data_IF_847172636515
#
_entry.id   IF_847172636515
#
_cell.length_a   1.000
_cell.length_b   1.000
_cell.length_c   1.000
_cell.angle_alpha   90.00
_cell.angle_beta   90.00
_cell.angle_gamma   90.00
#
_symmetry.space_group_name_H-M   'P 1'
#
loop_
_entity.id
_entity.type
_entity.pdbx_description
1 polymer ?
#
# COMPACT_ATOMS: atom_id res chain seq x y z
N UNK A 1 -9.03 -7.05 4.06
CA UNK A 1 -9.47 -5.90 4.16
C UNK A 1 -9.68 -4.86 4.79
N UNK A 2 -10.23 -5.07 6.26
CA UNK A 2 -9.99 -4.13 7.11
C UNK A 2 -8.62 -3.44 7.63
N UNK A 3 -7.82 -4.50 7.77
CA UNK A 3 -6.64 -4.43 8.22
C UNK A 3 -5.75 -3.60 7.40
N UNK A 4 -5.92 -3.82 6.02
CA UNK A 4 -5.87 -3.00 4.87
C UNK A 4 -5.65 -1.89 4.91
N UNK A 5 -7.20 -1.39 5.34
CA UNK A 5 -7.49 0.15 5.21
C UNK A 5 -6.93 0.39 6.72
N UNK A 6 -7.21 -0.02 7.46
CA UNK A 6 -6.65 -0.10 8.81
C UNK A 6 -4.84 0.62 8.62
N UNK A 7 -4.17 -0.30 8.17
CA UNK A 7 -2.94 0.17 7.90
C UNK A 7 -2.36 1.62 6.88
N UNK A 8 -3.67 1.33 5.70
CA UNK A 8 -3.78 3.11 4.85
C UNK A 8 -4.17 4.01 5.89
N UNK A 9 -4.87 4.15 6.65
CA UNK A 9 -5.16 5.41 7.41
C UNK A 9 -4.08 5.17 8.53
N UNK A 10 -3.63 4.85 9.53
CA UNK A 10 -2.59 4.74 10.26
C UNK A 10 -1.13 5.02 9.53
N UNK A 11 -1.29 4.77 8.42
CA UNK A 11 0.16 5.34 7.62
C UNK A 11 0.10 6.47 6.91
N UNK A 12 -0.93 6.70 6.03
CA UNK A 12 -1.10 7.76 5.13
C UNK A 12 -0.27 9.35 5.79
N UNK A 13 -0.12 9.59 6.71
CA UNK A 13 0.11 10.85 7.31
C UNK A 13 1.82 10.61 6.81
N UNK A 14 2.23 9.39 7.30
CA UNK A 14 3.83 9.05 7.13
C UNK A 14 4.15 8.75 5.50
N UNK A 15 3.63 8.49 4.24
CA UNK A 15 3.64 8.36 2.97
C UNK A 15 3.40 9.61 2.45
N UNK A 16 2.38 10.30 2.33
CA UNK A 16 1.71 11.67 2.01
C UNK A 16 2.04 13.04 3.13
N UNK A 17 2.68 12.88 3.84
CA UNK A 17 2.56 14.16 4.36
C UNK A 17 1.53 14.70 5.17
N UNK A 18 0.04 14.28 4.91
CA UNK A 18 -0.96 14.87 5.08
C UNK A 18 -2.19 14.02 6.11
N UNK A 19 -2.96 14.06 6.67
CA UNK A 19 -3.96 13.24 7.29
C UNK A 19 -5.48 13.23 6.30
N UNK A 20 -5.68 11.85 6.49
CA UNK A 20 -7.10 11.54 5.82
C UNK A 20 -8.30 12.18 6.87
N UNK A 21 -9.37 12.73 6.24
CA UNK A 21 -10.63 12.83 6.88
C UNK A 21 -10.97 12.31 8.12
N UNK A 22 -10.81 12.21 9.56
CA UNK A 22 -11.46 11.38 10.08
C UNK A 22 -12.92 10.82 10.16
N UNK A 23 -13.90 12.17 10.37
CA UNK A 23 -15.38 11.67 9.31
C UNK A 23 -15.70 10.87 8.46
N UNK A 24 -15.51 11.43 7.28
CA UNK A 24 -14.91 10.32 6.46
C UNK A 24 -14.66 9.05 6.43
N UNK A 25 -13.46 9.05 7.47
CA UNK A 25 -12.82 7.50 8.10
C UNK A 25 -13.87 6.87 8.92
N UNK A 26 -14.57 7.67 9.72
CA UNK A 26 -15.78 6.43 10.27
C UNK A 26 -17.00 6.24 9.75
N UNK A 27 -17.27 7.20 8.73
CA UNK A 27 -18.19 7.09 7.51
C UNK A 27 -18.05 5.29 6.98
N UNK A 28 -16.43 5.57 6.21
CA UNK A 28 -16.16 4.24 5.66
C UNK A 28 -15.92 3.03 6.01
N UNK A 29 -15.46 3.29 7.52
CA UNK A 29 -15.33 2.06 8.31
C UNK A 29 -16.99 1.62 8.28
N UNK A 30 -18.18 2.14 9.01
CA UNK A 30 -19.22 2.17 9.21
C UNK A 30 -19.45 1.14 7.93
N UNK A 31 -19.94 2.35 6.85
CA UNK A 31 -20.49 1.39 5.64
C UNK A 31 -19.80 0.02 5.27
N UNK A 32 -18.08 -0.32 5.45
CA UNK A 32 -17.39 -1.33 5.13
C UNK A 32 -18.02 -2.50 5.81
N UNK A 33 -18.57 -2.21 7.72
CA UNK A 33 -18.39 -3.40 8.43
C UNK A 33 -19.95 -3.79 8.44
N UNK A 34 -20.76 -2.81 7.94
CA UNK A 34 -22.31 -3.32 7.76
C UNK A 34 -22.44 -3.48 6.18
N UNK A 35 -21.52 -3.50 5.39
CA UNK A 35 -21.61 -3.94 4.12
C UNK A 35 -21.33 -5.37 4.11
N UNK A 36 -20.04 -5.50 4.51
CA UNK A 36 -19.33 -6.70 4.98
C UNK A 36 -20.22 -8.15 5.68
N UNK A 37 -21.08 -7.60 6.74
CA UNK A 37 -21.72 -8.10 6.78
C UNK A 37 -23.36 -8.45 6.37
N UNK A 38 -23.79 -7.41 6.08
CA UNK A 38 -25.06 -7.79 4.96
C UNK A 38 -24.83 -8.26 3.56
N UNK A 39 -23.33 -8.64 3.31
CA UNK A 39 -23.10 -9.13 2.28
C UNK A 39 -23.04 -10.81 2.26
N UNK A 40 -22.14 -11.43 3.76
CA UNK A 40 -21.54 -12.45 3.82
C UNK A 40 -22.23 -13.44 4.66
N UNK A 41 -22.86 -12.17 5.54
CA UNK A 41 -24.00 -13.04 6.50
C UNK A 41 -24.81 -13.90 6.31
N UNK A 42 -25.87 -13.44 5.38
CA UNK A 42 -26.98 -13.96 4.96
C UNK A 42 -26.44 -15.50 4.12
N UNK A 43 -25.40 -15.11 3.39
CA UNK A 43 -25.06 -16.22 2.28
C UNK A 43 -24.71 -17.90 3.70
N UNK A 44 -24.75 -17.40 4.82
CA UNK A 44 -23.96 -18.81 5.59
C UNK A 44 -25.89 -19.78 5.83
N UNK A 45 -26.85 -18.90 5.82
CA UNK A 45 -28.08 -19.49 5.89
C UNK A 45 -28.72 -20.00 4.59
N UNK A 46 -28.00 -19.05 3.68
CA UNK A 46 -28.17 -20.01 2.11
C UNK A 46 -27.65 -21.00 1.90
N UNK A 47 -26.63 -20.97 2.06
CA UNK A 47 -25.48 -22.16 2.18
C UNK A 47 -25.62 -23.61 3.11
N UNK A 48 -26.49 -23.14 4.32
CA UNK A 48 -27.48 -24.14 5.29
C UNK A 48 -28.55 -24.77 4.22
N UNK A 49 -29.50 -23.76 3.36
CA UNK A 49 -30.51 -24.28 3.26
C UNK A 49 -30.34 -24.72 1.65
N UNK A 50 -28.58 -25.75 1.30
CA UNK A 50 -28.24 -26.09 -0.38
C UNK A 50 -27.91 -25.88 -1.11
N UNK A 51 -27.91 -24.19 -1.01
CA UNK A 51 -27.55 -23.55 -2.17
C UNK A 51 -26.22 -23.49 -2.73
N UNK A 52 -25.46 -24.54 -3.77
CA UNK A 52 -24.15 -24.85 -4.07
C UNK A 52 -23.84 -23.41 -4.80
N UNK A 53 -22.14 -23.72 -4.55
CA UNK A 53 -21.36 -22.14 -5.03
C UNK A 53 -21.56 -22.23 -6.30
N UNK A 54 -20.76 -21.31 -7.34
CA UNK A 54 -20.79 -21.21 -8.41
C UNK A 54 -22.32 -21.30 -9.77
N UNK A 55 -23.32 -21.12 -8.90
CA UNK A 55 -24.30 -21.20 -9.66
C UNK A 55 -24.81 -20.06 -9.69
N UNK A 56 -25.02 -19.63 -11.27
CA UNK A 56 -25.64 -18.26 -12.02
C UNK A 56 -26.95 -17.94 -11.69
N UNK A 57 -27.93 -19.20 -11.86
CA UNK A 57 -28.89 -18.58 -11.40
C UNK A 57 -29.76 -19.75 -10.55
N UNK A 58 -30.82 -19.77 -10.27
CA UNK A 58 -31.71 -20.61 -9.09
C UNK A 58 -33.00 -20.50 -9.47
N UNK A 59 -33.94 -21.76 -9.84
CA UNK A 59 -34.81 -21.37 -9.69
C UNK A 59 -36.38 -21.23 -8.37
N UNK A 60 -37.07 -20.33 -8.23
CA UNK A 60 -37.89 -19.04 -7.70
C UNK A 60 -38.73 -20.15 -6.18
N UNK A 61 -38.63 -21.34 -6.65
CA UNK A 61 -39.38 -22.07 -5.58
C UNK A 61 -38.26 -22.69 -4.62
N UNK A 62 -36.96 -22.24 -4.78
CA UNK A 62 -35.79 -22.78 -3.52
C UNK A 62 -35.86 -21.58 -2.55
N UNK A 63 -36.64 -20.61 -2.86
CA UNK A 63 -36.75 -19.38 -1.42
C UNK A 63 -35.53 -18.42 -1.45
N UNK A 64 -34.62 -18.69 -2.34
CA UNK A 64 -32.85 -18.39 -2.16
C UNK A 64 -33.28 -16.65 -2.54
N UNK A 65 -34.04 -16.18 -2.98
CA UNK A 65 -34.06 -14.73 -3.80
C UNK A 65 -34.14 -14.02 -2.28
N UNK A 66 -34.68 -13.69 -1.22
CA UNK A 66 -34.46 -12.69 -0.63
C UNK A 66 -33.48 -12.43 0.26
N UNK A 67 -32.62 -13.54 0.70
CA UNK A 67 -31.50 -13.17 1.08
C UNK A 67 -30.34 -13.28 -0.09
N UNK A 68 -30.45 -13.83 -0.93
CA UNK A 68 -29.57 -13.14 -2.24
C UNK A 68 -29.31 -11.53 -2.61
N UNK A 69 -31.07 -11.17 -2.90
CA UNK A 69 -31.23 -10.05 -2.77
C UNK A 69 -30.68 -8.95 -1.88
N UNK A 70 -30.35 -9.30 -0.21
CA UNK A 70 -29.70 -8.57 0.92
C UNK A 70 -28.47 -8.84 0.56
N UNK A 71 -27.70 -10.12 -0.06
CA UNK A 71 -26.25 -9.67 0.04
C UNK A 71 -25.79 -8.71 -1.32
N UNK A 72 -26.84 -9.00 -2.05
CA UNK A 72 -26.29 -7.85 -3.79
C UNK A 72 -26.76 -6.21 -2.95
N UNK A 73 -27.25 -6.06 -2.32
CA UNK A 73 -27.90 -4.45 -1.23
C UNK A 73 -26.54 -4.57 -0.67
N UNK A 74 -26.08 -6.13 0.13
CA UNK A 74 -24.54 -5.68 0.48
C UNK A 74 -23.42 -5.02 -0.05
N UNK A 75 -23.19 -5.98 -1.15
CA UNK A 75 -22.46 -5.60 -1.85
C UNK A 75 -21.91 -4.33 -2.77
N UNK A 76 -23.48 -3.44 -3.11
CA UNK A 76 -23.42 -2.41 -3.24
C UNK A 76 -23.27 -1.12 -2.10
N UNK A 77 -23.48 -1.53 -1.01
CA UNK A 77 -22.48 -1.28 0.12
C UNK A 77 -21.34 -0.85 0.37
N UNK A 78 -20.87 -1.44 0.01
CA UNK A 78 -19.24 -2.29 -0.14
C UNK A 78 -18.80 -1.21 -0.95
N UNK A 79 -19.24 -1.05 -2.17
CA UNK A 79 -18.95 0.12 -3.19
C UNK A 79 -19.71 0.90 -3.08
N UNK A 80 -20.39 1.58 -2.73
CA UNK A 80 -20.09 3.12 -1.64
C UNK A 80 -19.10 3.63 -1.03
N UNK A 81 -18.95 2.23 0.05
CA UNK A 81 -17.78 2.83 1.11
C UNK A 81 -16.42 2.92 0.46
N UNK A 82 -16.61 2.07 -0.71
CA UNK A 82 -15.03 2.58 -1.22
C UNK A 82 -15.07 3.95 -1.90
N UNK A 83 -16.15 4.26 -2.57
CA UNK A 83 -16.61 5.30 -2.97
C UNK A 83 -16.13 6.57 -2.29
N UNK A 84 -16.46 6.22 -1.03
CA UNK A 84 -16.45 7.42 0.32
C UNK A 84 -14.62 7.14 0.51
N UNK A 85 -14.21 6.47 0.52
CA UNK A 85 -12.65 6.63 0.46
C UNK A 85 -11.92 6.88 -0.55
N UNK A 86 -12.31 6.88 -1.89
CA UNK A 86 -11.60 7.70 -2.79
C UNK A 86 -11.63 9.13 -2.70
N UNK A 87 -13.49 9.62 -2.40
CA UNK A 87 -13.37 11.01 -1.88
C UNK A 87 -12.52 11.37 -0.76
N UNK A 88 -12.10 11.05 0.35
CA UNK A 88 -11.61 11.13 1.40
C UNK A 88 -9.99 11.28 1.05
N UNK A 89 -9.67 10.45 0.18
CA UNK A 89 -8.18 10.72 -0.24
C UNK A 89 -8.09 11.63 -1.03
N UNK A 90 -9.10 12.22 -2.24
CA UNK A 90 -9.43 13.05 -3.05
C UNK A 90 -9.37 14.97 -2.19
N UNK A 91 -10.22 14.46 -1.82
CA UNK A 91 -10.68 15.99 -0.86
C UNK A 91 -8.85 15.96 0.29
N UNK A 92 -8.34 15.27 0.63
CA UNK A 92 -7.54 15.70 1.63
C UNK A 92 -6.39 15.37 0.98
N UNK A 93 -5.37 15.11 -0.35
CA UNK A 93 -4.70 15.39 -1.36
C UNK A 93 -4.45 16.51 -1.68
N UNK A 94 -5.55 17.48 -1.41
CA UNK A 94 -5.21 18.91 -1.71
C UNK A 94 -4.70 19.83 -0.09
N UNK A 95 -4.82 19.21 0.48
CA UNK A 95 -4.32 19.73 1.85
C UNK A 95 -3.00 19.77 1.35
N UNK A 96 -1.99 20.75 2.39
CA UNK A 96 -0.65 21.05 2.35
C UNK A 96 0.08 19.77 3.33
N UNK A 97 1.23 19.59 2.60
CA UNK A 97 1.71 18.15 3.58
C UNK A 97 2.49 19.12 4.98
N UNK A 98 1.84 19.33 6.09
CA UNK A 98 1.92 19.65 6.97
C UNK A 98 1.98 18.52 8.27
N UNK A 99 1.55 17.32 8.00
CA UNK A 99 1.25 16.66 9.24
C UNK A 99 2.69 16.50 9.73
N UNK A 100 2.46 16.10 11.12
CA UNK A 100 3.50 15.88 12.45
C UNK A 100 3.81 14.62 11.98
N UNK A 101 5.42 14.67 12.38
CA UNK A 101 6.30 13.15 12.56
C UNK A 101 5.47 12.21 13.14
N UNK A 102 4.70 12.58 14.06
CA UNK A 102 4.18 11.89 14.90
C UNK A 102 2.64 11.88 15.33
N UNK A 103 1.65 11.65 14.70
CA UNK A 103 0.59 12.33 14.63
C UNK A 103 -0.39 11.44 15.43
N UNK A 104 0.03 10.14 15.90
CA UNK A 104 -0.82 9.08 16.57
C UNK A 104 -0.29 9.04 17.84
N UNK A 105 0.93 9.54 18.57
CA UNK A 105 1.57 9.57 19.83
C UNK A 105 2.30 7.55 19.49
N UNK A 106 2.77 7.38 18.36
CA UNK A 106 3.38 6.36 17.80
C UNK A 106 4.79 6.03 18.63
N UNK A 107 4.74 4.44 18.68
CA UNK A 107 5.67 3.93 20.30
C UNK A 107 6.63 3.22 18.94
N UNK A 108 6.81 3.31 18.22
CA UNK A 108 8.02 3.27 16.74
C UNK A 108 8.93 3.62 16.17
N UNK A 109 10.24 3.21 15.16
CA UNK A 109 10.97 4.88 15.30
C UNK A 109 10.49 5.07 14.25
N UNK A 110 9.39 4.69 12.76
CA UNK A 110 8.70 5.34 11.55
C UNK A 110 8.22 6.94 12.27
N UNK A 111 7.63 7.25 13.90
CA UNK A 111 7.67 7.79 14.37
C UNK A 111 8.20 9.56 14.63
N UNK A 112 9.85 8.57 14.70
CA UNK A 112 10.83 9.81 14.91
C UNK A 112 11.41 10.59 14.04
N UNK A 113 10.97 10.30 12.56
CA UNK A 113 11.39 10.85 11.67
C UNK A 113 10.07 12.00 10.90
N UNK A 114 10.69 12.92 9.75
CA UNK A 114 9.67 13.54 9.40
C UNK A 114 8.31 12.77 8.57
N UNK A 115 7.36 13.52 8.17
CA UNK A 115 6.19 13.03 7.26
C UNK A 115 6.20 13.62 6.15
N UNK A 116 6.01 13.76 4.88
CA UNK A 116 7.07 12.15 4.70
C UNK A 116 8.58 12.07 4.83
N UNK A 117 9.40 10.97 5.31
CA UNK A 117 10.87 11.00 5.20
C UNK A 117 11.27 11.08 4.12
N UNK A 118 12.45 11.73 4.56
CA UNK A 118 13.83 12.09 3.39
C UNK A 118 14.01 10.22 2.78
N UNK A 119 14.78 10.64 1.93
CA UNK A 119 14.99 9.31 0.79
C UNK A 119 16.41 8.49 1.66
N UNK A 120 16.98 8.82 2.51
CA UNK A 120 17.31 8.40 3.78
C UNK A 120 17.22 7.80 5.10
N UNK A 121 15.58 8.15 5.40
CA UNK A 121 14.97 8.09 6.72
C UNK A 121 15.56 8.38 7.54
N UNK A 122 16.67 7.75 7.84
CA UNK A 122 17.83 8.54 9.53
C UNK A 122 18.70 9.30 9.38
N UNK A 123 19.11 10.65 9.88
CA UNK A 123 19.79 11.70 9.24
C UNK A 123 21.70 10.52 10.43
N UNK A 124 21.19 9.71 11.50
CA UNK A 124 22.08 9.01 12.29
C UNK A 124 21.13 8.25 12.77
N UNK A 125 21.76 6.73 12.52
CA UNK A 125 21.35 5.33 13.31
C UNK A 125 21.04 5.38 14.59
N UNK A 126 19.87 5.14 14.65
CA UNK A 126 18.63 5.07 16.14
C UNK A 126 19.73 4.17 16.83
N UNK A 127 19.71 4.33 18.43
CA UNK A 127 20.54 3.27 19.42
C UNK A 127 18.77 2.83 19.58
N UNK A 128 18.52 1.59 19.64
CA UNK A 128 17.47 0.73 19.87
C UNK A 128 17.29 -0.16 21.47
N UNK A 129 17.01 0.73 22.60
CA UNK A 129 17.22 -0.60 24.23
C UNK A 129 16.21 -1.40 24.75
N UNK A 130 15.44 -1.00 23.70
CA UNK A 130 13.91 -1.87 23.94
C UNK A 130 12.55 -1.94 22.75
N UNK A 131 11.65 -2.26 23.42
CA UNK A 131 10.48 -2.68 22.20
C UNK A 131 9.78 -1.52 21.17
N UNK A 132 10.06 -0.73 22.28
CA UNK A 132 9.23 0.68 22.24
C UNK A 132 10.30 1.72 22.31
N UNK A 133 10.83 2.32 21.52
CA UNK A 133 12.12 3.24 21.08
C UNK A 133 11.70 4.89 21.52
N UNK A 134 10.37 4.73 20.65
CA UNK A 134 10.18 6.46 20.68
C UNK A 134 9.34 6.67 22.07
N UNK A 135 8.76 5.69 22.51
CA UNK A 135 7.95 6.02 24.11
C UNK A 135 9.07 6.16 24.79
N UNK A 136 10.22 5.29 24.78
CA UNK A 136 11.15 5.60 25.89
C UNK A 136 11.72 6.90 25.60
N UNK A 137 12.22 7.22 24.97
CA UNK A 137 12.60 8.39 24.17
C UNK A 137 11.70 9.78 25.18
N UNK A 138 10.81 9.65 24.69
CA UNK A 138 9.63 10.37 25.23
C UNK A 138 9.35 10.50 27.01
N UNK A 139 9.27 9.42 27.31
CA UNK A 139 9.53 9.14 29.13
C UNK A 139 10.69 9.88 29.24
N UNK A 140 12.05 9.68 28.82
CA UNK A 140 13.41 10.23 29.34
C UNK A 140 12.94 11.98 29.14
N UNK A 141 12.31 12.22 27.73
CA UNK A 141 12.26 13.46 27.58
C UNK A 141 11.00 14.47 28.58
N UNK A 142 10.75 13.49 29.28
CA UNK A 142 9.11 13.72 30.39
C UNK A 142 8.15 14.70 29.37
N UNK A 143 8.07 14.43 27.74
CA UNK A 143 7.32 14.76 27.32
C UNK A 143 7.27 14.46 25.35
N UNK A 144 6.19 15.00 25.01
CA UNK A 144 6.27 14.56 22.91
C UNK A 144 7.58 15.34 22.83
N UNK A 145 7.92 14.72 21.59
CA UNK A 145 8.95 14.71 20.69
C UNK A 145 9.31 15.87 20.05
N UNK A 146 10.36 16.61 19.94
CA UNK A 146 10.18 18.47 19.19
C UNK A 146 10.49 17.60 17.67
N UNK A 147 9.30 18.43 16.99
CA UNK A 147 9.15 18.02 15.23
C UNK A 147 10.56 17.92 14.73
N UNK A 148 10.63 16.36 14.20
CA UNK A 148 12.26 16.60 13.34
C UNK A 148 12.47 17.42 12.08
N UNK A 149 13.63 17.85 11.79
CA UNK A 149 14.02 18.47 10.70
C UNK A 149 15.41 17.47 9.58
N UNK A 150 14.46 16.83 8.79
CA UNK A 150 15.49 16.54 8.08
C UNK A 150 16.84 17.43 7.94
N UNK A 151 18.01 16.26 7.79
CA UNK A 151 18.85 17.20 8.20
C UNK A 151 19.58 17.06 6.21
N UNK A 152 21.03 17.12 6.21
CA UNK A 152 21.60 17.53 5.05
C UNK A 152 21.77 16.05 4.26
N UNK A 153 22.05 14.57 4.92
CA UNK A 153 21.99 13.52 4.30
C UNK A 153 23.55 13.52 4.19
N UNK A 154 24.01 14.63 4.39
CA UNK A 154 25.88 14.58 3.62
C UNK A 154 26.30 13.11 4.58
N UNK A 155 27.37 12.43 3.50
CA UNK A 155 27.79 11.32 3.59
C UNK A 155 27.06 9.88 3.92
N UNK A 156 25.86 10.10 3.67
CA UNK A 156 24.79 8.84 3.55
C UNK A 156 24.93 8.17 2.09
N UNK A 157 25.11 7.13 2.23
CA UNK A 157 25.28 6.65 0.53
C UNK A 157 23.96 5.36 -0.06
N UNK A 158 23.20 6.31 -0.59
CA UNK A 158 21.73 5.92 -1.29
C UNK A 158 22.29 5.15 -2.49
N UNK A 159 21.39 3.46 -2.51
CA UNK A 159 21.41 3.07 -3.91
C UNK A 159 20.81 3.95 -4.99
N UNK A 160 21.76 3.53 -6.41
CA UNK A 160 21.42 4.15 -7.68
C UNK A 160 19.94 3.36 -8.37
N UNK A 161 19.01 4.82 -9.04
CA UNK A 161 17.95 3.96 -9.44
C UNK A 161 17.80 3.25 -10.81
N UNK A 162 17.78 1.93 -10.91
CA UNK A 162 18.05 0.99 -11.81
C UNK A 162 16.43 0.60 -12.48
N UNK A 163 16.28 0.66 -13.79
CA UNK A 163 15.55 0.42 -14.70
C UNK A 163 15.36 -0.91 -14.94
N UNK A 164 16.30 -2.06 -14.47
CA UNK A 164 16.76 -3.43 -14.91
C UNK A 164 15.96 -4.65 -14.71
N UNK A 165 15.88 -4.14 -13.29
CA UNK A 165 14.74 -4.82 -12.42
C UNK A 165 12.85 -4.87 -13.38
N UNK A 166 12.85 -3.47 -13.87
CA UNK A 166 11.86 -3.78 -14.47
C UNK A 166 11.63 -4.44 -15.99
N UNK A 167 12.97 -4.59 -16.89
CA UNK A 167 13.12 -5.05 -17.72
C UNK A 167 12.74 -6.93 -17.70
N UNK A 168 14.02 -6.95 -16.72
CA UNK A 168 13.98 -8.52 -16.11
C UNK A 168 12.39 -8.69 -15.86
N UNK A 169 11.24 -8.11 -15.19
CA UNK A 169 10.21 -8.48 -14.46
C UNK A 169 9.74 -8.84 -16.35
N UNK A 170 9.42 -7.78 -17.07
CA UNK A 170 8.84 -7.71 -18.11
C UNK A 170 9.56 -9.17 -18.92
N UNK A 171 11.04 -9.60 -19.40
CA UNK A 171 10.83 -10.51 -19.77
C UNK A 171 10.46 -12.30 -19.12
N UNK A 172 10.31 -11.90 -18.08
CA UNK A 172 9.30 -13.22 -16.88
C UNK A 172 8.03 -12.98 -17.73
N UNK A 173 6.87 -12.17 -17.48
CA UNK A 173 5.95 -11.30 -18.05
C UNK A 173 5.72 -12.33 -19.10
N UNK A 174 6.60 -11.76 -19.73
CA UNK A 174 6.73 -12.58 -21.89
C UNK A 174 6.63 -13.65 -21.91
N UNK A 175 7.47 -14.22 -21.12
CA UNK A 175 7.93 -15.88 -21.14
C UNK A 175 6.51 -16.54 -20.80
N UNK A 176 6.09 -15.70 -19.30
CA UNK A 176 4.18 -16.72 -19.32
C UNK A 176 3.24 -16.29 -20.06
N UNK A 177 3.48 -15.06 -21.31
CA UNK A 177 2.57 -14.63 -21.88
C UNK A 177 2.57 -15.77 -22.78
N UNK A 178 4.24 -15.58 -23.57
CA UNK A 178 4.14 -16.61 -24.67
C UNK A 178 3.90 -18.19 -24.63
N UNK A 179 4.06 -18.70 -23.43
CA UNK A 179 3.37 -20.20 -23.30
C UNK A 179 1.36 -20.01 -23.23
N UNK A 180 1.08 -19.12 -23.04
CA UNK A 180 -0.38 -19.29 -23.36
C UNK A 180 -0.78 -18.78 -24.76
N UNK A 181 0.20 -18.94 -25.41
CA UNK A 181 -0.16 -17.99 -27.41
C UNK A 181 0.11 -19.69 -28.27
N UNK A 182 -0.86 -19.70 -29.09
CA UNK A 182 -0.74 -20.92 -30.26
C UNK A 182 0.50 -21.79 -30.54
N UNK A 183 0.72 -22.68 -30.35
CA UNK A 183 1.76 -23.49 -30.88
C UNK A 183 2.66 -22.73 -31.72
N UNK A 184 2.02 -22.29 -32.64
CA UNK A 184 2.78 -21.55 -34.23
C UNK A 184 3.86 -20.11 -33.50
N UNK A 185 3.08 -19.56 -32.96
CA UNK A 185 3.29 -18.37 -32.28
C UNK A 185 4.17 -18.05 -30.84
N UNK A 186 3.81 -19.02 -30.23
CA UNK A 186 4.39 -19.21 -28.71
C UNK A 186 6.05 -19.99 -28.82
N UNK A 187 6.54 -20.78 -29.61
CA UNK A 187 7.36 -20.55 -29.53
C UNK A 187 8.94 -19.87 -29.60
N UNK A 188 8.47 -19.12 -30.74
CA UNK A 188 9.41 -17.62 -30.79
C UNK A 188 9.29 -16.76 -29.93
N UNK A 189 7.69 -16.44 -29.36
CA UNK A 189 7.45 -15.07 -28.83
C UNK A 189 8.67 -15.68 -27.07
N UNK A 190 8.71 -17.41 -26.59
CA UNK A 190 9.39 -17.71 -25.64
C UNK A 190 11.02 -17.33 -25.83
N UNK A 191 11.60 -18.04 -27.07
CA UNK A 191 12.75 -17.32 -27.41
C UNK A 191 12.95 -15.77 -27.11
N UNK A 192 12.04 -15.00 -27.81
CA UNK A 192 12.63 -13.62 -28.07
C UNK A 192 12.16 -12.78 -25.90
N UNK A 193 11.20 -13.18 -25.62
CA UNK A 193 11.32 -13.23 -24.13
C UNK A 193 11.85 -13.70 -23.41
N UNK A 194 12.87 -14.92 -23.50
CA UNK A 194 14.45 -14.97 -22.88
C UNK A 194 15.55 -14.71 -23.02
N UNK A 195 15.57 -13.97 -23.91
CA UNK A 195 16.47 -13.50 -24.68
C UNK A 195 16.51 -11.56 -24.06
N UNK A 196 14.98 -11.47 -23.99
CA UNK A 196 14.90 -9.94 -23.10
C UNK A 196 15.26 -10.19 -21.47
N UNK A 197 14.66 -11.33 -21.04
CA UNK A 197 15.05 -11.63 -19.61
C UNK A 197 16.76 -11.85 -19.04
N UNK A 198 17.54 -12.34 -20.27
CA UNK A 198 19.05 -12.59 -20.10
C UNK A 198 19.48 -11.18 -20.57
N UNK A 199 19.16 -10.65 -21.72
CA UNK A 199 19.64 -8.75 -21.66
C UNK A 199 19.39 -8.26 -20.17
N UNK A 200 18.65 -8.16 -19.40
CA UNK A 200 18.10 -7.47 -18.48
C UNK A 200 19.02 -7.77 -17.34
N UNK A 201 18.94 -9.14 -17.04
CA UNK A 201 19.57 -9.75 -15.46
C UNK A 201 21.35 -9.35 -16.49
N UNK A 202 21.67 -9.66 -17.77
CA UNK A 202 23.44 -9.43 -17.25
C UNK A 202 23.59 -7.77 -17.49
N UNK A 203 22.92 -6.96 -17.85
CA UNK A 203 22.93 -5.25 -18.07
C UNK A 203 22.79 -4.88 -16.15
N UNK A 204 22.07 -5.97 -15.28
CA UNK A 204 21.66 -5.50 -14.05
C UNK A 204 23.14 -6.16 -13.33
N UNK A 205 23.49 -6.78 -13.72
CA UNK A 205 24.32 -7.58 -12.86
C UNK A 205 25.82 -7.28 -12.99
N UNK A 206 26.22 -6.34 -14.34
CA UNK A 206 27.37 -5.41 -14.29
C UNK A 206 27.16 -3.54 -13.95
N UNK A 207 25.91 -3.57 -13.60
CA UNK A 207 25.46 -2.38 -12.94
C UNK A 207 25.95 -1.83 -11.34
N UNK A 208 26.63 -0.58 -11.63
CA UNK A 208 27.57 -0.25 -10.09
C UNK A 208 26.18 -0.09 -9.11
N UNK A 209 26.03 -0.38 -8.10
CA UNK A 209 25.02 -0.29 -7.25
C UNK A 209 25.00 1.22 -6.11
N UNK A 210 26.39 1.60 -5.88
CA UNK A 210 26.60 2.87 -5.63
C UNK A 210 26.90 4.40 -6.34
N UNK A 211 26.47 5.09 -6.40
CA UNK A 211 27.64 6.23 -6.48
C UNK A 211 27.38 7.10 -4.98
N UNK A 212 28.75 8.13 -5.26
CA UNK A 212 28.64 9.01 -3.97
C UNK A 212 27.63 9.99 -4.11
N UNK A 213 26.66 10.44 -3.40
CA UNK A 213 25.81 11.08 -3.40
C UNK A 213 26.66 12.56 -3.31
N UNK A 214 26.42 12.99 -4.05
CA UNK A 214 26.53 14.60 -4.88
C UNK A 214 24.97 15.22 -4.05
N UNK A 215 25.27 15.72 -3.00
CA UNK A 215 24.27 16.89 -2.15
C UNK A 215 24.31 17.85 -3.51
N UNK A 216 22.90 17.83 -4.20
CA UNK A 216 22.63 18.86 -4.85
C UNK A 216 23.24 20.21 -3.75
N UNK A 217 23.93 20.99 -4.48
CA UNK A 217 24.60 22.25 -4.12
C UNK A 217 23.12 23.34 -4.23
N UNK A 218 22.87 23.66 -2.68
CA UNK A 218 21.73 25.19 -2.86
C UNK A 218 22.33 26.06 -2.82
N UNK A 219 22.13 26.38 -4.03
CA UNK A 219 22.54 27.56 -5.17
C UNK A 219 22.38 28.72 -4.19
N UNK A 220 23.46 29.36 -4.04
CA UNK A 220 22.87 30.68 -2.71
C UNK A 220 22.47 31.57 -4.05
N UNK A 221 20.90 32.40 -3.60
CA UNK A 221 20.53 33.59 -4.11
C UNK A 221 19.72 33.66 -2.72
#
# INVERSE_FOLDING_TARGET
>A
LLGFFSGMYFWWPKVFGYQLDEKLGKIHFWLMLIGFNLTFFPMHFVGLNGMPRRTYTYPAELGFETLNQIETAGSFVLGIAFLVFLVNVFRTSRRPRNASADPWNGATLEWAIPSPPPEWNFDTLPTVHGRDPVWELKREQRGALPEPRAGSGAGIHLPNPSYWPLITAFGVAAIFAAIMMSPRWGPWGIIVAVALLFFGLYNWLFEKGYSEFRTPSHGGH
#
